data_IF_182529996928
#
_entry.id   IF_182529996928
#
_cell.length_a   1.000
_cell.length_b   1.000
_cell.length_c   1.000
_cell.angle_alpha   90.00
_cell.angle_beta   90.00
_cell.angle_gamma   90.00
#
_symmetry.space_group_name_H-M   'P 1'
#
loop_
_entity.id
_entity.type
_entity.pdbx_description
1 polymer ?
#
# COMPACT_ATOMS: atom_id res chain seq x y z
N UNK A 1 8.61 5.13 11.57
CA UNK A 1 7.34 4.43 10.67
C UNK A 1 7.74 5.36 9.48
N UNK A 2 7.90 4.50 8.55
CA UNK A 2 7.57 5.91 6.73
C UNK A 2 6.42 5.28 6.02
N UNK A 3 5.88 6.12 5.54
CA UNK A 3 4.59 6.19 4.14
C UNK A 3 5.60 5.24 3.43
N UNK A 4 4.77 4.57 2.40
CA UNK A 4 5.21 3.91 1.15
C UNK A 4 5.06 4.92 0.08
N UNK A 5 4.96 6.46 0.72
CA UNK A 5 5.32 7.32 -0.42
C UNK A 5 6.22 8.31 0.04
N UNK A 6 7.88 7.99 -0.49
CA UNK A 6 8.76 8.82 0.29
C UNK A 6 8.90 10.03 -0.15
N UNK A 7 8.22 10.91 -0.88
CA UNK A 7 7.78 12.03 -1.29
C UNK A 7 6.25 12.87 -0.20
N UNK A 8 5.82 12.39 0.40
CA UNK A 8 4.72 12.57 1.42
C UNK A 8 4.88 12.75 2.54
N UNK A 9 4.83 13.70 3.58
CA UNK A 9 4.91 13.56 4.58
C UNK A 9 3.85 13.13 5.32
N UNK A 10 3.67 12.56 6.30
CA UNK A 10 2.86 11.80 6.94
C UNK A 10 0.97 12.75 7.15
N UNK A 11 1.57 14.17 7.81
CA UNK A 11 1.04 15.00 7.69
C UNK A 11 0.14 15.30 6.92
N UNK A 12 0.67 15.28 5.68
CA UNK A 12 -0.29 15.74 4.33
C UNK A 12 -0.84 14.74 4.03
N UNK A 13 -0.46 13.34 4.28
CA UNK A 13 -1.35 11.92 3.81
C UNK A 13 -2.88 12.17 4.46
N UNK A 14 -3.50 11.75 4.01
CA UNK A 14 -5.09 11.45 4.35
C UNK A 14 -5.26 9.78 4.79
N UNK A 15 -5.38 9.61 5.82
CA UNK A 15 -5.52 7.90 5.76
C UNK A 15 -6.90 7.14 5.62
N UNK A 16 -7.84 8.58 5.34
CA UNK A 16 -9.20 8.19 5.75
C UNK A 16 -9.77 9.08 4.21
N UNK A 17 -8.96 8.79 3.20
CA UNK A 17 -9.36 9.22 1.68
C UNK A 17 -9.32 7.80 0.89
N UNK A 18 -10.50 8.09 0.12
CA UNK A 18 -10.85 6.71 -0.92
C UNK A 18 -9.73 6.58 -1.97
N UNK A 19 -9.32 5.30 -2.04
CA UNK A 19 -8.66 4.86 -3.41
C UNK A 19 -9.36 4.25 -4.72
N UNK A 20 -9.29 4.50 -5.43
CA UNK A 20 -9.88 4.15 -6.82
C UNK A 20 -9.35 3.22 -7.34
N UNK A 21 -9.48 1.70 -7.86
CA UNK A 21 -9.28 0.57 -8.20
C UNK A 21 -9.16 1.00 -9.92
N UNK A 22 -7.52 1.50 -10.21
CA UNK A 22 -7.52 1.84 -11.81
C UNK A 22 -7.39 0.26 -12.93
N UNK A 23 -6.67 -0.36 -12.29
CA UNK A 23 -6.22 -1.79 -12.83
C UNK A 23 -5.77 -3.04 -11.80
N UNK A 24 -6.31 -3.98 -12.65
CA UNK A 24 -6.25 -5.52 -12.18
C UNK A 24 -5.48 -5.99 -12.70
N UNK A 25 -4.00 -6.94 -12.17
CA UNK A 25 -3.53 -7.65 -12.97
C UNK A 25 -3.63 -9.00 -12.02
N UNK A 26 -4.28 -9.99 -13.31
CA UNK A 26 -4.63 -11.12 -12.11
C UNK A 26 -3.56 -12.62 -12.65
N UNK A 27 -2.42 -12.29 -12.97
CA UNK A 27 -1.21 -12.82 -13.26
C UNK A 27 -0.44 -13.37 -12.24
N UNK A 28 -0.40 -12.04 -11.59
CA UNK A 28 0.52 -11.35 -10.63
C UNK A 28 -0.33 -11.10 -9.45
N UNK A 29 -1.75 -11.33 -9.71
CA UNK A 29 -2.86 -10.68 -8.11
C UNK A 29 -2.17 -9.23 -7.82
N UNK A 30 -2.09 -8.17 -8.68
CA UNK A 30 -1.66 -7.06 -8.59
C UNK A 30 -2.93 -6.30 -8.61
N UNK A 31 -3.08 -5.13 -8.07
CA UNK A 31 -3.91 -4.56 -7.94
C UNK A 31 -3.48 -2.79 -7.90
N UNK A 32 -3.88 -1.72 -8.73
CA UNK A 32 -3.88 -0.70 -9.17
C UNK A 32 -4.66 0.26 -8.08
N UNK A 33 -4.03 1.15 -7.38
CA UNK A 33 -4.89 1.94 -6.72
C UNK A 33 -4.50 3.41 -6.98
N UNK A 34 -5.27 4.47 -7.13
CA UNK A 34 -5.59 6.59 -7.38
C UNK A 34 -6.12 6.51 -6.37
N UNK A 35 -4.70 7.52 -5.37
CA UNK A 35 -5.48 8.15 -4.09
C UNK A 35 -6.84 8.98 -4.98
N UNK A 36 -7.82 9.52 -3.46
CA UNK A 36 -8.77 10.42 -4.08
C UNK A 36 -8.22 11.49 -2.93
N UNK A 37 -9.40 12.95 -3.27
CA UNK A 37 -9.10 14.05 -2.58
C UNK A 37 -7.58 14.32 -2.54
N UNK A 38 -7.08 14.46 -1.14
CA UNK A 38 -5.91 14.97 -0.63
C UNK A 38 -4.67 13.73 -1.62
N UNK A 39 -5.00 12.76 -1.85
CA UNK A 39 -4.18 11.83 -2.04
C UNK A 39 -4.40 11.50 -3.53
N UNK A 40 -4.99 12.72 -4.32
CA UNK A 40 -5.09 12.33 -6.03
C UNK A 40 -3.87 12.68 -6.78
N UNK A 41 -2.92 12.87 -6.23
CA UNK A 41 -1.82 12.83 -7.12
C UNK A 41 -0.53 11.47 -6.65
N UNK A 42 -1.47 10.79 -5.68
CA UNK A 42 -0.55 9.36 -5.44
C UNK A 42 -1.47 7.99 -6.11
N UNK A 43 -0.58 7.14 -6.36
CA UNK A 43 -0.77 6.33 -7.36
C UNK A 43 0.37 4.88 -6.21
N UNK A 44 -0.39 3.77 -6.03
CA UNK A 44 0.27 2.64 -5.51
C UNK A 44 -0.30 1.30 -5.87
N UNK A 45 0.54 0.39 -5.84
CA UNK A 45 0.06 -1.02 -6.66
C UNK A 45 0.72 -2.07 -5.17
N UNK A 46 -0.61 -2.71 -5.15
CA UNK A 46 -0.60 -3.49 -3.85
C UNK A 46 -0.69 -5.47 -4.54
N UNK A 47 0.46 -6.09 -3.82
CA UNK A 47 0.25 -7.14 -4.42
C UNK A 47 -0.43 -8.55 -3.50
N UNK A 48 -1.40 -9.34 -4.03
CA UNK A 48 -2.23 -9.86 -3.02
C UNK A 48 -2.37 -11.31 -3.26
N UNK A 49 -0.98 -12.00 -3.50
CA UNK A 49 -0.91 -13.20 -3.86
C UNK A 49 -0.98 -14.02 -2.67
N UNK A 50 -0.99 -13.62 -1.54
CA UNK A 50 -1.09 -14.14 -0.60
C UNK A 50 -2.60 -14.16 0.21
N UNK A 51 -3.33 -13.18 -0.64
CA UNK A 51 -4.78 -13.30 0.08
C UNK A 51 -5.62 -13.01 -1.55
N UNK A 52 -5.62 -13.95 -2.24
CA UNK A 52 -5.83 -14.10 -3.51
C UNK A 52 -7.92 -13.94 -3.10
N UNK A 53 -8.39 -14.52 -2.26
CA UNK A 53 -9.85 -14.03 -2.09
C UNK A 53 -10.51 -12.61 -1.84
N UNK A 54 -9.52 -11.45 -1.14
CA UNK A 54 -9.15 -10.44 -1.02
C UNK A 54 -9.10 -9.87 -2.42
N UNK A 55 -8.15 -10.57 -3.37
CA UNK A 55 -8.36 -10.08 -4.93
C UNK A 55 -9.41 -9.93 -5.78
N UNK A 56 -10.18 -10.74 -5.48
CA UNK A 56 -11.79 -11.53 -6.54
C UNK A 56 -12.52 -10.50 -6.00
N UNK A 57 -12.32 -10.04 -4.91
CA UNK A 57 -13.51 -9.02 -4.32
C UNK A 57 -13.37 -7.27 -4.90
N UNK A 58 -12.07 -7.28 -5.58
CA UNK A 58 -12.19 -6.52 -5.86
C UNK A 58 -11.98 -6.30 -7.69
N UNK A 59 -13.19 -5.01 -7.61
CA UNK A 59 -13.33 -4.39 -9.25
C UNK A 59 -12.52 -3.23 -9.73
N UNK A 60 -12.52 -3.05 -10.78
CA UNK A 60 -12.23 -2.17 -11.46
C UNK A 60 -12.75 -0.67 -11.71
N UNK A 61 -12.51 0.45 -11.33
CA UNK A 61 -13.71 1.49 -11.29
C UNK A 61 -14.52 1.65 -9.48
N UNK A 62 -14.11 0.64 -8.67
CA UNK A 62 -14.67 0.68 -7.43
C UNK A 62 -13.47 1.64 -6.44
N UNK A 63 -14.36 2.43 -5.54
CA UNK A 63 -13.81 3.12 -4.24
C UNK A 63 -13.82 2.09 -3.20
N UNK A 64 -12.51 2.07 -2.52
CA UNK A 64 -12.07 1.33 -1.50
C UNK A 64 -11.08 2.30 -0.60
N UNK A 65 -11.80 1.76 1.04
CA UNK A 65 -10.90 2.01 2.25
C UNK A 65 -10.01 1.43 2.46
N UNK A 66 -8.80 2.07 2.46
CA UNK A 66 -7.48 0.80 3.33
C UNK A 66 -7.21 0.84 4.57
N UNK A 67 -6.76 0.36 5.18
CA UNK A 67 -6.43 0.44 6.10
C UNK A 67 -4.44 1.32 7.15
N UNK A 68 -4.31 1.89 7.45
CA UNK A 68 -3.72 2.70 7.30
C UNK A 68 -2.36 2.14 7.81
N UNK A 69 -2.69 0.92 8.65
CA UNK A 69 -1.03 -0.09 8.57
C UNK A 69 -0.69 -0.51 6.89
N UNK A 70 -1.45 -0.58 5.70
CA UNK A 70 -1.00 -0.78 4.50
C UNK A 70 -0.03 0.07 3.94
N UNK A 71 -0.15 1.64 4.24
CA UNK A 71 0.78 2.51 4.28
C UNK A 71 1.72 2.86 4.60
N UNK A 72 1.88 2.65 6.00
CA UNK A 72 2.63 2.63 6.91
C UNK A 72 3.85 1.00 6.95
N UNK A 73 5.38 1.65 5.87
CA UNK A 73 6.31 0.74 6.25
C UNK A 73 6.91 1.05 7.65
N UNK A 74 6.36 -0.39 8.38
CA UNK A 74 7.70 -1.01 9.78
C UNK A 74 9.03 -0.63 9.48
N UNK A 75 9.92 0.35 10.20
CA UNK A 75 10.93 0.36 9.74
C UNK A 75 11.76 -1.05 10.21
N UNK A 76 11.52 -1.85 9.26
CA UNK A 76 12.27 -3.02 9.92
C UNK A 76 13.67 -2.23 10.17
N UNK A 77 13.63 -2.16 11.62
CA UNK A 77 15.51 -1.96 12.26
C UNK A 77 16.32 -3.05 11.14
N UNK A 78 17.22 -1.84 10.81
CA UNK A 78 18.78 -2.92 10.11
C UNK A 78 18.81 -4.33 11.12
N UNK A 79 18.75 -4.74 10.14
CA UNK A 79 19.49 -6.40 11.12
C UNK A 79 21.12 -6.33 11.41
N UNK A 80 20.76 -6.10 12.52
CA UNK A 80 21.93 -5.76 13.31
C UNK A 80 23.13 -7.39 13.06
N UNK A 81 23.90 -7.51 12.39
CA UNK A 81 24.40 -8.50 12.79
C UNK A 81 25.04 -9.06 13.74
N UNK A 82 23.90 -9.69 14.88
CA UNK A 82 24.74 -10.17 16.20
C UNK A 82 26.10 -10.81 15.82
N UNK A 83 27.45 -9.86 16.13
CA UNK A 83 28.45 -10.16 15.55
C UNK A 83 29.18 -11.32 16.94
N UNK A 84 28.20 -12.72 16.90
CA UNK A 84 29.11 -13.93 17.69
C UNK A 84 30.65 -13.93 17.12
N UNK A 85 31.47 -13.36 18.62
CA UNK A 85 32.98 -13.44 17.65
C UNK A 85 33.41 -15.02 18.58
N UNK A 86 34.36 -15.30 17.41
CA UNK A 86 34.92 -16.79 17.66
C UNK A 86 36.14 -16.28 18.62
#
# INVERSE_FOLDING_TARGET
>A
MKLLFPDVAVEDFDFSAEWLITAMNADNKQVHFEGQGRNSDLEMVLDFKENSELFESFSVGELVHLDPETFLQAEKEPYKPQYEGF
#
